data_IF_825278642212
#
_entry.id   IF_825278642212
#
_cell.length_a   1.000
_cell.length_b   1.000
_cell.length_c   1.000
_cell.angle_alpha   90.00
_cell.angle_beta   90.00
_cell.angle_gamma   90.00
#
_symmetry.space_group_name_H-M   'P 1'
#
loop_
_entity.id
_entity.type
_entity.pdbx_description
1 polymer ?
#
# COMPACT_ATOMS: atom_id res chain seq x y z
N UNK A 1 -18.28 9.32 5.46
CA UNK A 1 -16.54 9.17 4.75
C UNK A 1 -15.56 9.14 6.46
N UNK A 2 -14.57 8.71 5.89
CA UNK A 2 -13.77 8.26 7.10
C UNK A 2 -13.07 9.99 6.69
N UNK A 3 -12.79 9.82 8.18
CA UNK A 3 -11.81 11.40 8.23
C UNK A 3 -10.64 11.46 8.41
N UNK A 4 -9.56 11.32 7.44
CA UNK A 4 -8.37 10.84 7.63
C UNK A 4 -7.25 12.04 8.53
N UNK A 5 -6.59 11.47 9.21
CA UNK A 5 -5.41 12.38 9.77
C UNK A 5 -4.38 13.25 8.55
N UNK A 6 -4.78 14.54 8.48
CA UNK A 6 -3.95 15.01 7.11
C UNK A 6 -2.70 15.83 7.78
N UNK A 7 -2.03 15.79 9.19
CA UNK A 7 -1.18 16.49 9.81
C UNK A 7 -1.96 18.11 10.08
N UNK A 8 -0.57 18.25 11.31
CA UNK A 8 -1.34 19.69 11.60
C UNK A 8 -2.13 20.32 12.61
N UNK A 9 -3.34 18.75 13.21
CA UNK A 9 -4.38 18.63 13.68
C UNK A 9 -5.80 18.67 12.48
N UNK A 10 -5.26 18.64 11.02
CA UNK A 10 -6.23 18.98 9.68
C UNK A 10 -7.30 17.28 10.14
N UNK A 11 -8.32 17.07 9.60
CA UNK A 11 -8.88 15.99 8.76
C UNK A 11 -9.79 16.17 8.20
N UNK A 12 -9.95 15.37 7.10
CA UNK A 12 -10.48 15.55 5.36
C UNK A 12 -11.24 13.90 5.12
N UNK A 13 -11.59 14.22 4.21
CA UNK A 13 -11.72 12.77 3.31
C UNK A 13 -11.19 11.99 2.61
N UNK A 14 -9.67 12.98 1.78
CA UNK A 14 -8.94 12.23 0.98
C UNK A 14 -7.29 12.77 2.00
N UNK A 15 -6.76 11.54 1.63
CA UNK A 15 -5.37 11.91 2.55
C UNK A 15 -4.32 11.02 1.37
N UNK A 16 -2.93 11.29 1.73
CA UNK A 16 -2.14 10.63 -0.41
C UNK A 16 -1.01 9.93 1.14
N UNK A 17 -0.46 9.08 0.63
CA UNK A 17 0.66 7.70 1.09
C UNK A 17 1.64 8.24 2.16
N UNK A 18 2.34 9.11 2.57
CA UNK A 18 3.00 9.37 3.26
C UNK A 18 2.38 9.92 4.54
N UNK A 19 0.79 10.56 4.65
CA UNK A 19 0.45 10.72 5.42
C UNK A 19 -0.50 9.30 5.86
N UNK A 20 -0.76 8.11 5.07
CA UNK A 20 -1.33 7.23 5.74
C UNK A 20 -0.02 6.80 6.36
N UNK A 21 1.05 6.18 6.46
CA UNK A 21 2.37 5.79 6.91
C UNK A 21 2.29 6.68 8.20
N UNK A 22 2.41 8.06 7.98
CA UNK A 22 2.43 8.85 9.37
C UNK A 22 1.32 8.92 10.72
N UNK A 23 -0.22 9.24 9.73
CA UNK A 23 -0.66 9.20 11.07
C UNK A 23 -1.89 7.80 11.01
N UNK A 24 -2.30 7.24 9.95
CA UNK A 24 -3.52 7.01 9.58
C UNK A 24 -3.26 5.00 9.75
N UNK A 25 -2.29 4.57 9.99
CA UNK A 25 -1.90 2.94 9.68
C UNK A 25 -0.59 2.89 11.16
N UNK A 26 -0.31 1.79 10.98
CA UNK A 26 0.64 1.57 12.03
C UNK A 26 1.48 0.10 11.27
N UNK A 27 2.65 0.15 11.50
CA UNK A 27 3.30 -0.63 11.12
C UNK A 27 3.36 -2.43 11.46
N UNK A 28 3.23 -3.03 10.45
CA UNK A 28 2.70 -4.75 11.81
C UNK A 28 4.39 -5.17 11.61
N UNK A 29 4.99 -5.28 10.61
CA UNK A 29 6.44 -5.67 9.72
C UNK A 29 6.83 -5.79 8.29
N UNK A 30 7.46 -6.75 8.18
CA UNK A 30 8.30 -6.44 6.74
C UNK A 30 8.06 -8.04 6.09
N UNK A 31 7.41 -8.70 7.33
CA UNK A 31 7.02 -10.43 6.92
C UNK A 31 6.01 -10.00 6.37
N UNK A 32 5.78 -10.62 4.80
CA UNK A 32 4.24 -10.66 4.28
C UNK A 32 3.34 -11.67 4.94
N UNK A 33 3.58 -12.50 4.92
CA UNK A 33 3.08 -13.81 6.04
C UNK A 33 1.96 -13.35 7.15
N UNK A 34 2.42 -11.92 7.85
CA UNK A 34 1.67 -11.48 8.93
C UNK A 34 0.43 -10.46 8.28
N UNK A 35 0.58 -10.12 6.99
CA UNK A 35 -0.44 -9.34 6.17
C UNK A 35 -1.61 -10.13 6.26
N UNK A 36 -2.92 -9.21 7.09
CA UNK A 36 -4.31 -9.42 6.57
C UNK A 36 -5.28 -8.58 5.66
N UNK A 37 -6.43 -9.29 5.10
CA UNK A 37 -6.74 -8.73 3.80
C UNK A 37 -7.11 -6.96 4.23
N UNK A 38 -6.73 -5.83 3.68
CA UNK A 38 -6.90 -4.58 3.97
C UNK A 38 -5.75 -3.82 4.59
N UNK A 39 -4.89 -4.97 5.02
CA UNK A 39 -3.52 -4.13 5.38
C UNK A 39 -2.75 -3.75 3.88
N UNK A 40 -2.01 -2.54 3.84
CA UNK A 40 -1.30 -1.73 3.04
C UNK A 40 0.05 -2.45 3.06
N UNK A 41 0.77 -2.61 2.07
CA UNK A 41 2.03 -2.99 1.44
C UNK A 41 2.59 -1.33 0.78
N UNK A 42 3.43 -0.78 1.71
CA UNK A 42 3.85 0.63 1.04
C UNK A 42 5.60 0.11 0.36
N UNK A 43 5.60 0.79 -0.76
CA UNK A 43 7.18 1.21 -1.12
C UNK A 43 7.21 2.11 -1.32
N UNK A 44 8.62 2.65 -1.13
CA UNK A 44 9.30 4.12 -1.13
C UNK A 44 9.46 4.14 -2.86
N UNK A 45 9.61 4.98 -3.36
CA UNK A 45 10.20 5.57 -4.50
C UNK A 45 11.04 6.92 -4.47
N UNK A 46 11.43 7.21 -3.62
CA UNK A 46 11.80 8.56 -3.19
C UNK A 46 10.49 9.87 -2.84
N UNK A 47 10.46 10.37 -3.94
CA UNK A 47 9.59 11.81 -3.65
C UNK A 47 8.11 11.32 -3.57
N UNK A 48 7.50 9.98 -4.25
CA UNK A 48 6.28 9.43 -4.38
C UNK A 48 6.19 8.14 -3.60
N UNK A 49 5.66 8.10 -2.54
CA UNK A 49 5.26 6.97 -1.99
C UNK A 49 3.90 6.15 -2.61
N UNK A 50 4.51 4.59 -3.13
CA UNK A 50 3.15 3.90 -4.13
C UNK A 50 2.61 2.87 -2.61
N UNK A 51 1.25 2.28 -2.79
CA UNK A 51 0.79 1.30 -1.99
C UNK A 51 -0.23 0.09 -2.93
N UNK A 52 -0.24 -0.98 -2.28
CA UNK A 52 -0.82 -1.92 -3.29
C UNK A 52 -1.85 -2.59 -1.65
N UNK A 53 -2.86 -3.07 -2.13
CA UNK A 53 -3.41 -3.80 -0.99
C UNK A 53 -3.68 -5.43 -0.88
N UNK A 54 -3.30 -5.98 0.19
CA UNK A 54 -3.16 -6.87 0.42
C UNK A 54 -4.79 -7.81 0.43
N UNK A 55 -5.08 -8.57 -0.02
CA UNK A 55 -6.59 -9.06 -0.49
C UNK A 55 -6.83 -10.35 0.02
N UNK A 56 -6.00 -10.90 0.88
CA UNK A 56 -5.90 -12.48 0.99
C UNK A 56 -5.61 -13.14 0.45
N UNK A 57 -5.83 -12.96 -0.69
CA UNK A 57 -5.09 -13.73 -1.80
C UNK A 57 -4.23 -13.21 -3.32
N UNK A 58 -4.43 -12.13 -3.50
CA UNK A 58 -4.48 -11.17 -4.34
C UNK A 58 -3.60 -10.11 -4.11
N UNK A 59 -2.99 -9.19 -4.54
CA UNK A 59 -3.07 -7.76 -4.46
C UNK A 59 -3.50 -6.85 -5.41
N UNK A 60 -4.53 -6.23 -4.78
CA UNK A 60 -4.89 -4.78 -5.40
C UNK A 60 -4.09 -3.97 -5.39
N UNK A 61 -3.57 -3.01 -7.04
CA UNK A 61 -3.28 -2.13 -6.94
C UNK A 61 -3.54 -1.01 -8.02
N UNK A 62 -2.80 0.12 -8.06
CA UNK A 62 -3.61 1.24 -9.53
C UNK A 62 -1.93 1.59 -9.96
N UNK A 63 -1.61 1.63 -11.28
CA UNK A 63 -1.00 1.90 -12.34
C UNK A 63 -1.18 3.53 -13.19
N UNK A 64 -2.00 4.05 -12.77
CA UNK A 64 -2.50 5.40 -13.70
C UNK A 64 -3.36 4.49 -14.58
N UNK A 65 -3.93 5.56 -15.04
CA UNK A 65 -5.03 5.50 -16.85
C UNK A 65 -4.27 5.35 -17.92
N UNK A 66 -4.29 4.47 -18.67
CA UNK A 66 -3.58 4.53 -19.99
C UNK A 66 -4.83 4.54 -21.00
N UNK A 67 -5.99 4.69 -20.88
CA UNK A 67 -7.24 5.05 -22.24
C UNK A 67 -8.06 6.01 -21.11
N UNK A 68 -8.84 6.54 -21.48
CA UNK A 68 -10.01 7.08 -21.14
C UNK A 68 -11.07 6.22 -20.20
N UNK A 69 -11.29 4.95 -20.53
CA UNK A 69 -12.26 3.92 -20.42
C UNK A 69 -11.10 3.08 -19.11
N UNK A 70 -9.62 2.75 -19.60
CA UNK A 70 -8.59 2.33 -17.82
C UNK A 70 -9.07 3.03 -16.94
N UNK A 71 -9.68 2.05 -15.79
CA UNK A 71 -9.86 2.97 -13.97
C UNK A 71 -8.60 2.72 -13.58
N UNK A 72 -7.47 2.42 -14.13
CA UNK A 72 -6.06 2.42 -13.62
C UNK A 72 -5.56 1.15 -12.48
N UNK A 73 -6.77 0.86 -12.34
CA UNK A 73 -6.84 -0.57 -11.23
C UNK A 73 -6.35 -2.13 -12.09
N UNK A 74 -5.22 -3.06 -11.11
CA UNK A 74 -5.03 -4.07 -11.59
C UNK A 74 -5.08 -4.50 -10.07
N UNK A 75 -4.67 -6.15 -10.62
CA UNK A 75 -4.48 -7.32 -9.76
C UNK A 75 -3.43 -7.91 -10.23
N UNK A 76 -2.97 -8.84 -9.32
CA UNK A 76 -1.84 -10.08 -9.20
C UNK A 76 -1.47 -11.09 -8.13
N UNK A 77 -1.57 -11.91 -8.49
CA UNK A 77 -0.96 -12.77 -7.30
C UNK A 77 0.35 -12.92 -6.66
N UNK A 78 0.42 -13.02 -5.66
CA UNK A 78 1.44 -12.83 -4.74
C UNK A 78 3.06 -13.48 -5.41
N UNK A 79 2.80 -14.76 -6.00
CA UNK A 79 3.65 -15.47 -6.73
C UNK A 79 3.68 -14.92 -8.58
N UNK A 80 3.19 -14.10 -8.82
CA UNK A 80 3.35 -13.26 -9.83
C UNK A 80 4.41 -12.01 -9.98
N UNK A 81 3.90 -11.30 -8.46
CA UNK A 81 4.47 -10.18 -8.24
C UNK A 81 5.68 -10.46 -7.89
N UNK A 82 6.46 -11.66 -7.03
CA UNK A 82 7.62 -12.32 -6.71
C UNK A 82 8.32 -12.38 -7.90
N UNK A 83 7.98 -12.67 -8.96
CA UNK A 83 8.87 -12.78 -10.22
C UNK A 83 8.97 -12.29 -11.38
N UNK A 84 8.27 -10.65 -10.83
CA UNK A 84 8.46 -9.62 -11.67
C UNK A 84 9.73 -8.91 -11.81
N UNK A 85 10.22 -8.64 -13.44
CA UNK A 85 11.29 -7.91 -13.62
C UNK A 85 11.76 -6.97 -13.10
N UNK A 86 11.21 -5.93 -12.55
CA UNK A 86 10.44 -4.42 -11.92
C UNK A 86 11.21 -4.86 -10.40
N UNK A 87 11.88 -5.86 -10.16
CA UNK A 87 12.17 -5.67 -8.63
C UNK A 87 11.95 -4.68 -7.45
N UNK A 88 11.75 -3.20 -7.85
CA UNK A 88 11.14 -2.33 -6.90
C UNK A 88 9.92 -2.80 -6.38
N UNK A 89 8.95 -3.44 -6.78
CA UNK A 89 7.42 -3.62 -6.06
C UNK A 89 7.89 -5.27 -5.67
N UNK A 90 8.91 -5.91 -5.55
CA UNK A 90 8.79 -7.50 -4.75
C UNK A 90 9.17 -6.95 -3.22
N UNK A 91 8.02 -7.26 -2.14
CA UNK A 91 7.71 -7.03 -0.86
C UNK A 91 7.78 -7.84 -0.19
N UNK A 92 9.57 -8.06 -0.23
CA UNK A 92 10.47 -8.89 0.15
C UNK A 92 11.19 -7.88 1.43
N UNK A 93 11.44 -8.24 2.53
CA UNK A 93 12.07 -7.81 3.81
C UNK A 93 13.37 -7.32 3.38
N UNK A 94 13.89 -8.01 2.22
CA UNK A 94 15.07 -7.41 1.92
C UNK A 94 15.25 -6.57 0.55
N UNK A 95 14.15 -5.91 0.12
CA UNK A 95 13.92 -4.84 -0.66
C UNK A 95 13.92 -3.62 0.02
N UNK A 96 15.13 -2.70 -0.09
CA UNK A 96 15.15 -1.34 0.26
C UNK A 96 14.00 -0.32 0.13
N UNK A 97 13.04 -0.84 -1.36
CA UNK A 97 11.64 0.12 -1.64
C UNK A 97 10.50 -0.54 -0.44
N UNK A 98 10.31 -1.83 -0.11
CA UNK A 98 9.86 -2.48 0.65
C UNK A 98 9.71 -2.26 2.15
N UNK A 99 8.44 -1.03 2.41
CA UNK A 99 8.98 -0.49 3.86
C UNK A 99 8.23 -1.25 4.81
N UNK A 100 7.24 -2.09 3.87
CA UNK A 100 6.37 -2.94 5.14
C UNK A 100 5.45 -2.83 4.90
N UNK A 101 4.60 -3.96 5.76
CA UNK A 101 3.36 -3.88 5.92
C UNK A 101 2.72 -2.88 6.72
N UNK A 102 1.18 -2.27 7.27
CA UNK A 102 0.94 -1.42 7.66
C UNK A 102 -0.56 -1.71 7.93
N UNK A 103 -1.33 -1.70 8.70
CA UNK A 103 -2.89 -2.03 9.14
C UNK A 103 -3.17 -0.43 9.46
N UNK A 104 -4.35 -0.12 8.78
CA UNK A 104 -5.24 0.91 8.61
C UNK A 104 -5.80 0.90 10.25
N UNK A 105 -5.80 2.08 11.07
CA UNK A 105 -6.07 2.25 12.06
C UNK A 105 -7.44 1.69 12.81
N UNK A 106 -8.09 2.06 12.12
CA UNK A 106 -9.46 1.35 12.38
C UNK A 106 -10.15 0.14 11.73
N UNK A 107 -8.85 -0.62 11.29
CA UNK A 107 -9.37 -2.02 11.04
C UNK A 107 -8.96 -2.54 12.50
N UNK A 108 -7.76 -2.51 13.56
CA UNK A 108 -7.48 -2.44 14.45
C UNK A 108 -8.06 -2.26 15.95
N UNK A 109 -9.17 -1.58 16.07
CA UNK A 109 -10.48 -1.53 16.80
C UNK A 109 -11.31 -2.21 17.29
#
# INVERSE_FOLDING_TARGET
>A
AQQWQQGGGKVGPYVNAIKLIQFNSHLIGRDLAQARPGDLMFFDQGDDQHLMIWMGRYIAYHTGTTTPTDNGMRSASLQQLMTWKDTRWIPDAANPNFIGVYRLNFLSQ
#
